data_IF_514581625986
#
_entry.id   IF_514581625986
#
_cell.length_a   1.000
_cell.length_b   1.000
_cell.length_c   1.000
_cell.angle_alpha   90.00
_cell.angle_beta   90.00
_cell.angle_gamma   90.00
#
_symmetry.space_group_name_H-M   'P 1'
#
loop_
_entity.id
_entity.type
_entity.pdbx_description
1 polymer ?
#
# COMPACT_ATOMS: atom_id res chain seq x y z
N UNK A 1 20.76 23.70 27.70
CA UNK A 1 20.27 22.70 26.66
C UNK A 1 21.43 22.33 25.77
N UNK A 2 21.38 20.83 25.68
CA UNK A 2 22.29 20.21 25.13
C UNK A 2 21.41 20.09 23.31
N UNK A 3 22.94 20.47 22.49
CA UNK A 3 21.82 20.39 21.10
C UNK A 3 23.37 18.63 20.98
N UNK A 4 22.58 18.08 20.33
CA UNK A 4 23.45 17.22 19.28
C UNK A 4 23.83 17.52 18.19
N UNK A 5 25.22 17.12 17.35
CA UNK A 5 25.42 17.60 16.39
C UNK A 5 25.10 16.76 15.52
N UNK A 6 24.42 16.63 14.71
CA UNK A 6 23.92 15.78 13.42
C UNK A 6 24.75 16.16 12.42
N UNK A 7 25.29 15.17 11.61
CA UNK A 7 26.38 15.23 10.59
C UNK A 7 25.12 14.87 9.31
N UNK A 8 25.33 15.96 8.28
CA UNK A 8 24.47 15.89 7.55
C UNK A 8 25.59 15.98 6.06
N UNK A 9 24.93 15.28 4.93
CA UNK A 9 26.27 14.86 3.92
C UNK A 9 25.77 15.97 2.67
N UNK A 10 26.01 16.38 1.77
CA UNK A 10 25.80 17.31 0.68
C UNK A 10 26.56 16.52 -0.57
N UNK A 11 25.76 16.10 -1.98
CA UNK A 11 25.81 15.54 -3.02
C UNK A 11 25.15 16.24 -4.25
N UNK A 12 26.00 15.95 -5.31
CA UNK A 12 25.37 16.79 -6.65
C UNK A 12 25.44 15.19 -7.51
N UNK A 13 25.99 14.27 -6.68
CA UNK A 13 26.08 13.12 -8.16
C UNK A 13 25.33 12.24 -7.38
N UNK A 14 24.10 12.40 -8.25
CA UNK A 14 22.18 11.49 -8.40
C UNK A 14 22.62 10.46 -9.07
N UNK A 15 23.11 9.37 -9.27
CA UNK A 15 23.93 8.22 -9.71
C UNK A 15 23.59 7.31 -9.03
N UNK A 16 24.79 8.00 -7.87
CA UNK A 16 24.93 7.07 -6.49
C UNK A 16 23.61 6.58 -5.51
N UNK A 17 22.62 7.48 -5.73
CA UNK A 17 21.29 7.16 -5.47
C UNK A 17 20.50 6.35 -5.90
N UNK A 18 20.56 4.87 -5.17
CA UNK A 18 19.08 4.98 -5.99
C UNK A 18 17.39 4.37 -5.33
N UNK A 19 16.76 4.55 -5.58
CA UNK A 19 15.28 3.84 -5.13
C UNK A 19 15.37 2.69 -4.62
N UNK A 20 14.32 2.27 -4.00
CA UNK A 20 13.94 0.96 -3.41
C UNK A 20 12.62 0.60 -4.47
N UNK A 21 13.02 -0.68 -4.47
CA UNK A 21 11.74 -1.33 -5.59
C UNK A 21 10.32 -0.65 -4.83
N UNK A 22 10.06 -0.96 -3.33
CA UNK A 22 8.70 -0.69 -2.58
C UNK A 22 8.87 1.18 -2.29
N UNK A 23 9.60 1.77 -2.48
CA UNK A 23 9.28 2.81 -2.64
C UNK A 23 8.75 3.33 -3.26
N UNK A 24 7.54 4.63 -2.70
CA UNK A 24 6.61 5.21 -3.35
C UNK A 24 7.18 6.02 -4.84
N UNK A 25 6.25 5.58 -6.00
CA UNK A 25 6.62 6.63 -6.95
C UNK A 25 6.15 7.81 -7.12
N UNK A 26 7.46 8.97 -7.92
CA UNK A 26 7.20 9.68 -7.77
C UNK A 26 6.34 10.17 -8.18
N UNK A 27 5.12 11.25 -7.88
CA UNK A 27 4.37 11.91 -8.23
C UNK A 27 4.88 13.05 -9.43
N UNK A 28 4.75 13.28 -10.40
CA UNK A 28 5.32 14.31 -11.24
C UNK A 28 4.58 15.59 -11.17
N UNK A 29 3.49 15.88 -10.47
CA UNK A 29 2.98 17.01 -10.37
C UNK A 29 3.27 17.17 -8.76
N UNK A 30 3.76 16.58 -7.63
CA UNK A 30 4.47 17.05 -6.37
C UNK A 30 5.78 17.43 -6.83
N UNK A 31 6.27 16.90 -7.45
CA UNK A 31 7.77 16.65 -7.97
C UNK A 31 7.72 18.03 -8.33
N UNK A 32 7.12 19.01 -9.53
CA UNK A 32 6.94 20.15 -10.18
C UNK A 32 6.86 20.96 -9.38
N UNK A 33 6.16 21.18 -8.36
CA UNK A 33 5.94 21.52 -7.08
C UNK A 33 7.02 22.26 -6.13
N UNK A 34 8.02 20.81 -5.79
CA UNK A 34 8.74 21.02 -5.19
C UNK A 34 10.10 21.97 -5.86
N UNK A 35 10.26 21.74 -7.80
CA UNK A 35 11.35 22.21 -8.43
C UNK A 35 10.71 23.83 -8.57
N UNK A 36 9.63 24.45 -8.81
CA UNK A 36 9.26 25.61 -8.24
C UNK A 36 9.71 26.30 -7.40
N UNK A 37 9.77 25.61 -5.99
CA UNK A 37 10.05 25.93 -4.47
C UNK A 37 11.60 26.23 -4.36
N UNK A 38 12.20 24.79 -4.95
CA UNK A 38 13.56 24.51 -5.00
C UNK A 38 14.10 25.79 -5.61
N UNK A 39 13.75 26.41 -7.13
CA UNK A 39 14.10 27.48 -7.84
C UNK A 39 14.39 28.62 -7.15
N UNK A 40 13.43 28.88 -6.14
CA UNK A 40 13.41 30.14 -5.10
C UNK A 40 14.27 30.55 -3.63
N UNK A 41 14.26 29.09 -3.21
CA UNK A 41 15.13 28.73 -1.99
C UNK A 41 15.94 27.94 -1.92
N UNK A 42 16.58 27.12 -2.65
CA UNK A 42 17.70 26.15 -3.10
C UNK A 42 16.45 25.34 -2.38
N UNK A 43 17.68 23.78 -2.41
CA UNK A 43 17.28 22.60 -1.41
C UNK A 43 16.64 22.83 0.02
N UNK A 44 15.70 22.28 0.48
CA UNK A 44 15.39 22.66 2.14
C UNK A 44 15.15 20.95 2.25
N UNK A 45 15.51 20.73 3.39
CA UNK A 45 15.51 19.65 4.51
C UNK A 45 16.49 18.60 4.43
N UNK A 46 16.63 16.98 4.42
CA UNK A 46 17.56 16.07 4.27
C UNK A 46 16.94 14.99 3.68
N UNK A 47 17.36 14.64 3.01
CA UNK A 47 17.31 12.79 2.51
C UNK A 47 17.46 12.18 3.62
N UNK A 48 16.53 11.15 3.65
CA UNK A 48 17.37 9.60 4.66
C UNK A 48 17.53 8.37 3.79
N UNK A 49 18.78 8.27 4.03
CA UNK A 49 19.28 7.64 2.92
C UNK A 49 19.87 6.65 3.91
N UNK A 50 19.68 4.92 3.27
CA UNK A 50 20.76 3.73 3.89
C UNK A 50 22.03 3.76 3.30
N UNK A 51 22.80 3.32 3.40
CA UNK A 51 23.90 2.74 3.19
C UNK A 51 24.05 1.22 3.43
N UNK A 52 23.98 0.31 1.99
CA UNK A 52 23.70 -1.09 2.59
C UNK A 52 25.60 -1.54 1.78
N UNK A 53 26.30 -2.01 2.56
CA UNK A 53 27.35 -3.45 1.60
C UNK A 53 26.83 -4.55 1.04
N UNK A 54 26.73 -4.99 0.27
CA UNK A 54 27.11 -6.07 -0.45
C UNK A 54 28.08 -7.47 -0.15
N UNK A 55 27.55 -8.50 -0.28
CA UNK A 55 28.68 -9.54 0.18
C UNK A 55 30.66 -9.21 -0.56
N UNK A 56 30.06 -9.23 -2.37
CA UNK A 56 30.81 -8.67 -2.88
C UNK A 56 31.59 -7.22 -2.72
N UNK A 57 31.82 -6.75 -1.24
CA UNK A 57 32.06 -5.23 -1.05
C UNK A 57 31.60 -4.38 -1.75
N UNK A 58 30.24 -4.43 -2.53
CA UNK A 58 29.92 -3.14 -3.41
C UNK A 58 29.12 -2.49 -2.35
N UNK A 59 29.39 -0.90 -2.52
CA UNK A 59 28.38 -0.28 -1.25
C UNK A 59 27.54 0.65 -1.77
N UNK A 60 26.10 0.46 -2.05
CA UNK A 60 25.12 1.06 -2.60
C UNK A 60 24.04 2.26 -1.60
N UNK A 61 23.69 3.34 -2.00
CA UNK A 61 22.86 3.84 -1.51
C UNK A 61 21.48 4.21 -1.84
N UNK A 62 20.64 3.81 -1.08
CA UNK A 62 19.15 3.93 -1.05
C UNK A 62 18.40 5.09 -0.04
N UNK A 63 17.63 6.12 -1.33
CA UNK A 63 16.64 6.74 -0.53
C UNK A 63 15.34 6.30 0.24
N UNK A 64 15.51 6.46 1.37
CA UNK A 64 14.43 5.92 2.11
C UNK A 64 12.80 6.99 2.39
N UNK A 65 13.41 8.01 2.51
CA UNK A 65 12.59 9.34 1.90
C UNK A 65 13.13 10.54 1.59
N UNK A 66 12.37 10.90 1.10
CA UNK A 66 12.68 12.66 -0.05
C UNK A 66 13.00 12.52 -1.54
N UNK A 67 12.34 11.13 -2.03
CA UNK A 67 13.09 10.73 -3.44
C UNK A 67 12.15 11.33 -4.25
N UNK A 68 10.75 12.39 -4.02
CA UNK A 68 10.39 13.36 -4.64
C UNK A 68 11.48 14.70 -4.61
N UNK A 69 12.12 15.00 -3.47
CA UNK A 69 12.95 16.34 -3.14
C UNK A 69 13.93 16.07 -4.07
N UNK A 70 14.85 14.64 -4.27
CA UNK A 70 15.61 14.26 -5.38
C UNK A 70 15.41 14.27 -6.49
N UNK A 71 14.57 13.84 -7.38
CA UNK A 71 13.87 13.96 -7.92
C UNK A 71 13.97 15.41 -8.61
N UNK A 72 13.19 16.62 -7.94
CA UNK A 72 13.75 17.84 -8.05
C UNK A 72 14.80 18.25 -8.09
N UNK A 73 15.94 18.10 -7.11
CA UNK A 73 16.67 18.49 -7.10
C UNK A 73 17.45 18.13 -8.14
N UNK A 74 17.40 17.23 -8.81
CA UNK A 74 18.04 16.24 -9.98
C UNK A 74 17.50 17.15 -11.01
N UNK A 75 16.44 17.39 -11.49
CA UNK A 75 15.93 18.17 -12.58
C UNK A 75 16.57 19.54 -12.56
N UNK A 76 16.76 20.18 -11.72
CA UNK A 76 17.08 21.54 -11.57
C UNK A 76 19.10 21.38 -11.55
N UNK A 77 19.86 20.09 -11.27
CA UNK A 77 21.04 20.37 -11.29
C UNK A 77 21.25 20.72 -10.07
N UNK A 78 20.89 20.71 -8.74
CA UNK A 78 21.25 21.52 -7.55
C UNK A 78 22.11 20.38 -6.68
N UNK A 79 22.61 21.25 -5.54
CA UNK A 79 23.18 20.01 -4.41
C UNK A 79 21.97 19.65 -3.22
N UNK A 80 21.87 18.53 -3.21
CA UNK A 80 21.03 18.22 -1.80
C UNK A 80 21.54 17.43 -0.57
N UNK A 81 20.69 17.40 0.84
CA UNK A 81 21.53 16.92 1.59
C UNK A 81 20.73 16.21 2.09
N UNK A 82 21.59 14.85 2.85
CA UNK A 82 21.19 13.61 3.14
C UNK A 82 21.87 13.73 4.32
N UNK A 83 21.19 12.43 5.07
CA UNK A 83 21.64 11.86 6.46
C UNK A 83 21.80 10.03 6.22
N UNK A 84 22.76 9.30 6.90
CA UNK A 84 23.28 8.32 6.53
C UNK A 84 22.56 7.39 7.62
N UNK A 85 22.15 6.29 7.39
CA UNK A 85 21.94 5.14 8.34
C UNK A 85 22.04 3.89 7.86
N UNK A 86 22.98 3.40 8.63
CA UNK A 86 23.46 1.89 8.57
C UNK A 86 22.42 1.12 9.00
N UNK A 87 21.82 0.11 7.76
CA UNK A 87 20.84 -0.88 8.16
C UNK A 87 21.46 -2.38 7.84
N UNK A 88 21.46 -3.15 8.53
CA UNK A 88 21.89 -4.77 8.63
C UNK A 88 21.28 -5.56 7.72
N UNK A 89 20.38 -5.43 7.73
CA UNK A 89 19.13 -6.56 7.30
C UNK A 89 18.14 -5.86 6.45
N UNK A 90 17.00 -6.71 5.51
CA UNK A 90 16.34 -6.36 4.27
C UNK A 90 15.04 -5.86 5.13
N UNK A 91 15.07 -6.69 6.07
CA UNK A 91 13.43 -6.30 7.27
C UNK A 91 13.88 -4.83 8.03
N UNK A 92 14.90 -4.75 8.51
CA UNK A 92 15.47 -3.60 9.02
C UNK A 92 14.82 -2.49 8.46
N UNK A 93 15.19 -2.47 6.95
CA UNK A 93 15.26 -1.31 6.20
C UNK A 93 13.80 -0.87 5.67
N UNK A 94 12.64 -2.40 5.54
CA UNK A 94 11.47 -1.64 5.78
C UNK A 94 10.32 -1.75 6.50
N UNK A 95 10.90 -1.43 7.74
CA UNK A 95 10.65 -1.56 8.70
C UNK A 95 10.65 -0.02 9.23
N UNK A 96 11.89 0.37 8.90
CA UNK A 96 12.73 1.71 8.96
C UNK A 96 11.77 2.87 8.29
N UNK A 97 11.20 2.01 7.09
CA UNK A 97 10.72 2.99 5.82
C UNK A 97 9.20 3.04 5.93
N UNK A 98 8.58 2.22 6.82
CA UNK A 98 7.58 1.97 7.61
C UNK A 98 7.33 2.93 8.11
N UNK A 99 7.95 3.56 9.61
CA UNK A 99 7.69 4.24 10.81
C UNK A 99 8.58 5.67 10.35
N UNK A 100 9.23 5.82 8.91
CA UNK A 100 9.29 7.03 8.85
C UNK A 100 8.39 7.59 7.62
N UNK A 101 7.60 6.67 7.07
CA UNK A 101 6.21 7.39 6.74
C UNK A 101 5.11 7.28 7.26
N UNK A 102 5.15 7.25 9.14
CA UNK A 102 3.79 7.46 9.47
C UNK A 102 3.49 8.88 10.24
N UNK A 103 4.70 9.25 10.05
CA UNK A 103 4.95 10.54 10.68
C UNK A 103 4.94 11.45 10.32
N UNK A 104 5.05 11.50 8.17
CA UNK A 104 5.10 12.38 7.69
C UNK A 104 3.69 12.99 6.38
N UNK A 105 2.96 11.77 5.70
CA UNK A 105 2.53 11.40 5.18
C UNK A 105 1.96 9.99 5.20
N UNK A 106 0.41 9.73 5.77
CA UNK A 106 0.44 7.85 6.07
C UNK A 106 0.25 7.47 5.05
N UNK A 107 1.48 6.18 4.94
CA UNK A 107 0.96 4.86 3.62
C UNK A 107 -0.21 4.96 3.32
N UNK A 108 -1.48 4.85 2.21
CA UNK A 108 -2.50 3.92 2.16
C UNK A 108 -1.98 2.51 1.97
N UNK A 109 -3.46 2.16 2.06
CA UNK A 109 -3.26 0.48 2.00
C UNK A 109 -2.11 -0.29 1.16
N UNK A 110 -2.19 0.32 -0.14
CA UNK A 110 -1.54 -0.38 -1.37
C UNK A 110 0.24 -0.22 -1.15
N UNK A 111 0.77 0.56 -0.60
CA UNK A 111 1.83 1.37 -0.27
C UNK A 111 2.54 -0.23 0.86
N UNK A 112 1.50 -0.60 2.04
CA UNK A 112 2.34 -1.44 2.77
C UNK A 112 1.90 -2.90 1.68
N UNK A 113 1.07 -3.31 0.98
CA UNK A 113 1.18 -4.01 -0.01
C UNK A 113 2.26 -4.35 -0.70
N UNK A 114 2.56 -3.01 -1.01
CA UNK A 114 3.73 -3.36 -2.10
C UNK A 114 4.90 -3.58 -1.27
N UNK A 115 5.30 -2.96 -0.36
CA UNK A 115 6.51 -3.05 0.71
C UNK A 115 6.79 -4.64 0.72
N UNK A 116 5.48 -5.29 2.13
CA UNK A 116 5.66 -6.60 2.45
C UNK A 116 5.41 -7.89 1.08
N UNK A 117 4.59 -7.23 0.23
CA UNK A 117 5.02 -8.59 -1.14
C UNK A 117 6.48 -8.25 -1.43
N UNK A 118 7.19 -7.16 -1.43
CA UNK A 118 8.21 -7.31 -2.08
C UNK A 118 9.41 -7.72 -1.01
N UNK A 119 9.27 -8.31 0.18
CA UNK A 119 10.06 -8.85 1.21
C UNK A 119 9.67 -10.43 1.30
N UNK A 120 8.79 -10.49 -0.03
CA UNK A 120 8.53 -11.96 -0.36
C UNK A 120 7.56 -12.96 0.85
N UNK A 121 7.07 -12.01 2.14
CA UNK A 121 5.76 -12.31 2.72
C UNK A 121 4.61 -12.93 2.24
N UNK A 122 4.94 -14.41 2.38
CA UNK A 122 3.53 -15.10 1.39
C UNK A 122 2.59 -14.79 1.43
N UNK A 123 1.46 -14.10 2.61
CA UNK A 123 0.31 -13.25 2.56
C UNK A 123 0.02 -12.44 1.64
N UNK A 124 0.93 -11.20 1.72
CA UNK A 124 1.16 -10.36 0.92
C UNK A 124 1.44 -10.63 -0.69
N UNK A 125 2.35 -11.63 -0.71
CA UNK A 125 2.62 -11.72 -2.34
C UNK A 125 1.25 -12.69 -2.70
N UNK A 126 0.39 -13.41 -2.14
CA UNK A 126 -0.75 -13.87 -2.23
C UNK A 126 -1.90 -13.18 -2.74
N UNK A 127 -2.18 -11.62 -1.54
CA UNK A 127 -2.94 -10.99 -1.72
C UNK A 127 -3.03 -10.21 -3.08
N UNK A 128 -1.39 -9.98 -3.20
CA UNK A 128 -0.92 -8.77 -4.11
C UNK A 128 -1.24 -9.73 -5.72
N UNK A 129 -1.45 -10.60 -5.92
CA UNK A 129 -1.17 -11.57 -7.16
C UNK A 129 -2.91 -11.56 -7.23
N UNK A 130 -3.75 -12.32 -6.20
CA UNK A 130 -5.51 -12.11 -6.14
C UNK A 130 -6.00 -10.67 -6.45
N UNK A 131 -5.26 -9.64 -5.88
CA UNK A 131 -6.10 -8.33 -6.47
C UNK A 131 -5.40 -8.11 -7.82
N UNK A 132 -4.59 -8.12 -8.04
CA UNK A 132 -4.11 -8.90 -9.94
C UNK A 132 -5.17 -9.21 -10.79
N UNK A 133 -4.91 -10.51 -10.02
CA UNK A 133 -6.32 -11.67 -11.23
C UNK A 133 -7.33 -10.87 -11.47
N UNK A 134 -7.67 -10.91 -10.16
CA UNK A 134 -9.44 -10.42 -9.81
C UNK A 134 -9.56 -8.85 -10.29
N UNK A 135 -8.94 -8.15 -10.16
CA UNK A 135 -9.24 -6.48 -10.20
C UNK A 135 -9.89 -5.70 -9.10
N UNK A 136 -10.02 -6.34 -7.71
CA UNK A 136 -11.08 -6.15 -6.72
C UNK A 136 -10.04 -5.13 -5.72
N UNK A 137 -10.65 -4.25 -5.57
CA UNK A 137 -9.98 -2.94 -4.63
C UNK A 137 -9.54 -3.96 -3.40
N UNK A 138 -7.95 -3.44 -2.69
CA UNK A 138 -7.58 -3.81 -1.75
C UNK A 138 -8.24 -4.55 -0.41
N UNK A 139 -9.52 -3.21 -0.03
CA UNK A 139 -10.20 -3.24 1.11
C UNK A 139 -11.28 -4.42 1.23
N UNK A 140 -11.95 -4.77 0.11
CA UNK A 140 -12.50 -5.82 0.33
C UNK A 140 -11.89 -6.88 0.21
N UNK A 141 -10.59 -7.50 -0.28
CA UNK A 141 -9.74 -8.58 -0.47
C UNK A 141 -9.57 -8.57 1.50
N UNK A 142 -8.96 -7.29 1.57
CA UNK A 142 -8.28 -7.57 3.37
C UNK A 142 -9.31 -8.00 4.71
N UNK A 143 -10.40 -7.29 4.10
CA UNK A 143 -12.09 -8.16 5.15
C UNK A 143 -11.91 -9.60 4.54
N UNK A 144 -12.16 -9.91 3.74
CA UNK A 144 -12.17 -10.97 3.12
C UNK A 144 -11.64 -12.23 4.32
N UNK A 145 -10.17 -11.47 3.86
CA UNK A 145 -8.77 -12.33 4.53
C UNK A 145 -8.84 -12.49 5.64
N UNK A 146 -8.68 -11.29 7.01
CA UNK A 146 -8.59 -10.72 7.77
C UNK A 146 -9.60 -11.11 8.82
N UNK A 147 -11.06 -11.40 8.46
CA UNK A 147 -12.19 -11.52 9.49
C UNK A 147 -12.39 -10.03 9.92
N UNK A 148 -11.44 -9.24 9.92
CA UNK A 148 -11.86 -7.87 10.69
C UNK A 148 -11.84 -6.83 9.95
N UNK A 149 -12.38 -5.37 10.35
CA UNK A 149 -11.53 -4.10 9.75
C UNK A 149 -10.80 -3.58 10.32
N UNK A 150 -9.89 -4.14 11.62
CA UNK A 150 -8.86 -3.84 11.65
C UNK A 150 -7.61 -4.70 11.02
N UNK A 151 -6.84 -3.39 10.75
CA UNK A 151 -5.73 -3.63 9.31
C UNK A 151 -4.16 -3.32 10.19
N UNK A 152 -4.30 -3.32 11.88
CA UNK A 152 -2.83 -2.92 12.14
C UNK A 152 -1.66 -3.84 11.61
N UNK A 153 -2.21 -4.81 12.30
CA UNK A 153 -1.28 -6.33 11.88
C UNK A 153 -1.02 -6.29 10.45
N UNK A 154 -1.89 -5.90 9.62
CA UNK A 154 -1.55 -5.74 8.32
C UNK A 154 -0.31 -4.43 7.84
N UNK A 155 -0.57 -3.49 8.64
CA UNK A 155 0.46 -2.24 8.48
C UNK A 155 2.17 -2.97 8.49
N UNK A 156 1.96 -3.56 9.66
CA UNK A 156 3.07 -4.29 10.10
C UNK A 156 3.61 -5.38 9.71
N UNK A 157 3.25 -5.64 8.88
CA UNK A 157 3.98 -6.82 7.80
C UNK A 157 3.26 -7.83 8.50
N UNK A 158 2.63 -8.41 9.70
CA UNK A 158 2.67 -9.44 10.41
C UNK A 158 0.97 -9.79 10.25
N UNK A 159 0.55 -9.71 9.04
CA UNK A 159 -0.63 -10.21 8.37
C UNK A 159 -0.80 -11.60 8.82
N UNK A 160 -1.89 -12.31 9.32
CA UNK A 160 -1.91 -13.64 9.07
C UNK A 160 -3.45 -14.10 8.52
N UNK A 161 -3.66 -15.18 8.17
CA UNK A 161 -5.08 -15.25 7.25
C UNK A 161 -5.48 -16.59 8.09
N UNK A 162 -6.59 -16.34 9.29
CA UNK A 162 -6.99 -17.07 10.23
C UNK A 162 -8.12 -18.21 9.76
N UNK A 163 -8.56 -18.15 8.30
CA UNK A 163 -9.36 -19.41 7.46
C UNK A 163 -8.94 -19.01 6.41
N UNK A 164 -7.89 -18.80 5.32
CA UNK A 164 -7.39 -19.18 4.06
C UNK A 164 -8.37 -19.37 3.29
N UNK A 165 -8.71 -21.10 3.45
CA UNK A 165 -10.03 -21.77 2.81
C UNK A 165 -11.17 -21.37 2.72
N UNK A 166 -11.78 -20.70 3.66
CA UNK A 166 -12.99 -19.91 3.79
C UNK A 166 -12.79 -18.85 3.10
N UNK A 167 -11.86 -17.68 3.03
CA UNK A 167 -11.43 -16.75 2.26
C UNK A 167 -11.25 -16.87 0.92
N UNK A 168 -10.18 -18.06 0.49
CA UNK A 168 -10.33 -18.45 -1.09
C UNK A 168 -12.20 -18.64 -1.60
N UNK A 169 -12.80 -19.41 -0.95
CA UNK A 169 -14.35 -19.06 -1.45
C UNK A 169 -14.85 -18.74 -1.56
N UNK A 170 -14.65 -17.29 -0.49
CA UNK A 170 -15.51 -15.88 -0.42
C UNK A 170 -14.98 -15.07 -1.71
N UNK A 171 -13.74 -14.88 -2.06
CA UNK A 171 -12.97 -14.74 -3.35
C UNK A 171 -13.67 -14.78 -4.15
N UNK A 172 -13.90 -16.53 -4.36
CA UNK A 172 -14.18 -17.68 -6.09
C UNK A 172 -16.08 -17.02 -5.92
N UNK A 173 -16.60 -16.85 -4.95
CA UNK A 173 -18.22 -16.29 -4.93
C UNK A 173 -18.29 -14.91 -5.11
N UNK A 174 -17.47 -14.00 -4.88
CA UNK A 174 -16.93 -12.52 -5.12
C UNK A 174 -16.89 -12.49 -6.30
N UNK A 175 -16.29 -13.21 -7.18
CA UNK A 175 -15.80 -13.08 -8.79
C UNK A 175 -17.36 -13.62 -9.53
N UNK A 176 -17.71 -14.22 -9.03
CA UNK A 176 -18.93 -14.63 -9.87
C UNK A 176 -19.95 -13.77 -9.87
N UNK A 177 -20.17 -13.02 -8.87
CA UNK A 177 -21.23 -11.69 -8.17
C UNK A 177 -20.72 -10.61 -9.51
N UNK A 178 -19.66 -10.68 -9.53
CA UNK A 178 -18.91 -9.57 -10.16
C UNK A 178 -19.33 -9.09 -11.25
N UNK A 179 -20.07 -9.36 -11.96
CA UNK A 179 -20.74 -8.86 -13.43
C UNK A 179 -22.01 -8.53 -13.27
N UNK A 180 -22.65 -8.64 -11.93
CA UNK A 180 -24.41 -8.41 -11.68
C UNK A 180 -24.12 -7.01 -10.65
N UNK A 181 -22.82 -6.79 -9.79
CA UNK A 181 -23.03 -6.01 -8.48
C UNK A 181 -22.01 -4.97 -9.26
N UNK A 182 -22.34 -3.64 -8.66
CA UNK A 182 -21.50 -2.31 -8.91
C UNK A 182 -19.95 -2.81 -8.66
N UNK A 183 -19.23 -2.18 -9.10
CA UNK A 183 -17.62 -2.18 -8.84
C UNK A 183 -16.98 -1.48 -7.82
N UNK A 184 -18.29 -0.79 -6.88
CA UNK A 184 -17.52 -0.01 -5.72
C UNK A 184 -17.07 -0.80 -4.73
N UNK A 185 -15.83 -0.62 -4.00
CA UNK A 185 -15.19 -0.89 -2.83
C UNK A 185 -16.22 -0.99 -1.81
N UNK A 186 -17.23 -0.31 -1.64
CA UNK A 186 -17.90 -0.45 -0.13
C UNK A 186 -19.19 -1.52 -0.74
N UNK A 187 -19.13 -1.48 -1.67
CA UNK A 187 -20.57 -2.39 -2.31
C UNK A 187 -19.30 -4.03 -1.79
N UNK A 188 -18.81 -4.56 -2.43
CA UNK A 188 -18.05 -5.25 -2.43
C UNK A 188 -17.85 -6.06 -1.15
N UNK A 189 -17.13 -5.20 0.14
CA UNK A 189 -17.36 -4.96 1.37
C UNK A 189 -18.34 -5.52 2.04
N UNK A 190 -19.79 -4.96 1.30
CA UNK A 190 -20.86 -5.14 2.12
C UNK A 190 -21.51 -7.02 1.82
N UNK A 191 -21.06 -7.27 0.44
CA UNK A 191 -20.81 -8.92 0.38
C UNK A 191 -19.86 -9.77 1.24
N UNK A 192 -18.94 -9.11 1.14
CA UNK A 192 -18.30 -10.06 2.17
C UNK A 192 -18.23 -10.30 3.32
N UNK A 193 -19.16 -8.97 4.37
CA UNK A 193 -19.63 -9.28 5.04
C UNK A 193 -21.06 -10.35 5.71
N UNK A 194 -21.63 -10.20 4.20
CA UNK A 194 -22.95 -11.42 4.26
C UNK A 194 -22.47 -12.74 3.73
N UNK A 195 -21.39 -13.28 2.68
CA UNK A 195 -20.74 -14.35 2.54
C UNK A 195 -20.22 -14.76 3.83
N UNK A 196 -19.81 -14.28 5.01
CA UNK A 196 -19.20 -14.50 6.02
C UNK A 196 -20.55 -15.21 7.27
N UNK A 197 -21.22 -14.44 6.85
CA UNK A 197 -22.93 -15.36 7.48
C UNK A 197 -22.21 -16.78 7.38
N UNK A 198 -22.37 -17.62 8.33
CA UNK A 198 -22.94 -18.74 8.25
C UNK A 198 -24.54 -19.53 7.57
N UNK A 199 -25.24 -18.39 7.54
CA UNK A 199 -26.41 -18.90 6.77
C UNK A 199 -26.67 -18.55 5.12
N UNK A 200 -25.37 -17.79 4.73
CA UNK A 200 -24.79 -17.68 3.47
C UNK A 200 -25.36 -18.56 2.55
N UNK A 201 -25.88 -18.86 1.63
CA UNK A 201 -26.09 -20.03 0.64
C UNK A 201 -25.73 -19.47 -0.99
N UNK A 202 -24.74 -19.26 -1.57
CA UNK A 202 -24.13 -18.94 -2.65
C UNK A 202 -25.09 -19.62 -3.80
N UNK A 203 -25.63 -20.66 -3.82
CA UNK A 203 -26.12 -21.38 -4.37
C UNK A 203 -27.49 -20.81 -4.39
N UNK A 204 -28.36 -20.31 -3.78
CA UNK A 204 -29.28 -19.71 -3.88
C UNK A 204 -29.33 -17.99 -3.95
N UNK A 205 -28.36 -17.60 -3.80
CA UNK A 205 -28.15 -16.19 -3.64
C UNK A 205 -27.74 -15.42 -5.26
N UNK A 206 -27.06 -16.43 -5.94
CA UNK A 206 -26.46 -16.16 -6.98
C UNK A 206 -27.49 -16.17 -8.37
N UNK A 207 -28.86 -16.97 -8.42
CA UNK A 207 -29.81 -16.58 -9.32
C UNK A 207 -30.76 -15.40 -8.51
N UNK A 208 -31.16 -15.12 -7.41
CA UNK A 208 -31.85 -13.87 -6.77
C UNK A 208 -31.20 -13.45 -7.13
N UNK A 209 -29.83 -12.89 -7.71
CA UNK A 209 -29.26 -11.69 -7.94
C UNK A 209 -29.15 -11.10 -9.09
N UNK A 210 -28.66 -12.10 -10.28
CA UNK A 210 -29.20 -12.45 -11.32
C UNK A 210 -30.63 -11.99 -11.98
N UNK A 211 -31.99 -12.51 -10.94
CA UNK A 211 -33.08 -11.72 -11.20
C UNK A 211 -33.50 -10.01 -11.12
N UNK A 212 -32.80 -9.98 -9.79
CA UNK A 212 -33.07 -8.63 -9.46
C UNK A 212 -32.07 -7.74 -9.41
N UNK A 213 -31.00 -7.68 -10.31
CA UNK A 213 -29.37 -6.86 -10.69
C UNK A 213 -30.06 -5.36 -10.94
N UNK A 214 -31.11 -5.15 -11.06
CA UNK A 214 -31.52 -3.56 -11.61
C UNK A 214 -31.65 -3.02 -10.39
N UNK A 215 -32.33 -3.73 -9.25
CA UNK A 215 -33.07 -2.96 -7.69
C UNK A 215 -31.67 -3.28 -7.23
N UNK A 216 -30.12 -3.84 -6.93
CA UNK A 216 -29.33 -3.90 -6.52
C UNK A 216 -28.61 -2.96 -6.73
N UNK A 217 -28.52 -2.80 -8.16
CA UNK A 217 -28.25 -1.12 -8.78
C UNK A 217 -28.37 0.15 -8.18
N UNK A 218 -29.99 0.19 -7.59
CA UNK A 218 -30.32 1.43 -7.31
C UNK A 218 -30.08 1.20 -6.16
N UNK A 219 -29.72 0.55 -4.70
CA UNK A 219 -28.91 0.68 -3.61
C UNK A 219 -27.55 0.76 -3.62
N UNK A 220 -27.34 1.60 -4.17
CA UNK A 220 -25.69 1.41 -4.03
C UNK A 220 -24.83 2.78 -3.84
N UNK A 221 -25.80 3.83 -3.00
CA UNK A 221 -25.12 4.87 -2.21
C UNK A 221 -24.89 4.48 -0.98
N UNK A 222 -24.81 4.02 0.03
CA UNK A 222 -24.77 3.15 0.97
C UNK A 222 -24.71 1.75 1.63
N UNK A 223 -23.50 1.53 2.59
CA UNK A 223 -22.44 -0.23 2.10
C UNK A 223 -24.17 -0.96 3.42
N UNK A 224 -24.41 0.01 4.26
CA UNK A 224 -25.51 -0.67 5.44
C UNK A 224 -26.85 -1.02 4.86
N UNK A 225 -27.18 -0.18 3.87
CA UNK A 225 -28.33 -0.27 2.90
C UNK A 225 -28.13 -1.70 2.31
N UNK A 226 -27.58 -2.00 1.55
CA UNK A 226 -27.12 -2.51 0.58
C UNK A 226 -26.79 -4.20 1.49
N UNK A 227 -26.13 -3.86 2.43
CA UNK A 227 -26.36 -4.96 3.37
C UNK A 227 -27.52 -5.50 3.69
N UNK A 228 -28.14 -4.44 4.39
CA UNK A 228 -30.19 -5.02 4.81
C UNK A 228 -30.50 -5.10 3.65
N UNK A 229 -30.33 -5.44 2.37
CA UNK A 229 -31.61 -5.79 1.55
C UNK A 229 -31.20 -7.17 1.00
N UNK A 230 -29.14 -7.44 1.04
CA UNK A 230 -28.76 -8.23 0.58
C UNK A 230 -29.33 -9.71 2.20
N UNK A 231 -29.57 -9.45 3.16
CA UNK A 231 -29.53 -10.04 4.38
C UNK A 231 -31.30 -10.53 4.51
N UNK A 232 -32.35 -10.05 3.56
CA UNK A 232 -33.51 -10.11 3.12
C UNK A 232 -33.77 -11.37 3.03
#
# INVERSE_FOLDING_TARGET
>A
MKFEEITFFTSKDYELFNLLPFNRKVDPTHARKLVASMKKHGFKGVLHVIKTKFVDGTVRYYVVDGQHRLSAAQQLGINFNFELTELNTRVTTAEFIAELNTSAKSWGTSNFLDVWSALDIEEYVKLKKIQKDTGFQLTPLLEAYLFTSNHNDYRKGQMAFPNEKASDTIIAQMVDLNKYLPSKAFCRRAIVRVMRNPKYNHKKMLPAIKQYVNLVGAFTENERSLKSELEK
#
